data_IF_923406556237
#
_entry.id   IF_923406556237
#
_cell.length_a   1.000
_cell.length_b   1.000
_cell.length_c   1.000
_cell.angle_alpha   90.00
_cell.angle_beta   90.00
_cell.angle_gamma   90.00
#
_symmetry.space_group_name_H-M   'P 1'
#
loop_
_entity.id
_entity.type
_entity.pdbx_description
1 polymer ?
#
# COMPACT_ATOMS: atom_id res chain seq x y z
N UNK A 1 13.09 -7.37 5.72
CA UNK A 1 11.57 -6.36 6.26
C UNK A 1 11.24 -6.83 6.70
N UNK A 2 10.06 -6.43 7.50
CA UNK A 2 9.02 -7.10 8.68
C UNK A 2 7.71 -7.33 7.60
N UNK A 3 7.11 -8.50 7.34
CA UNK A 3 6.08 -8.72 6.77
C UNK A 3 5.16 -8.47 7.17
N UNK A 4 3.93 -8.35 7.99
CA UNK A 4 2.64 -8.80 8.25
C UNK A 4 1.52 -8.78 7.17
N UNK A 5 0.83 -10.41 7.03
CA UNK A 5 -0.51 -10.32 6.64
C UNK A 5 -1.54 -10.52 7.56
N UNK A 6 -2.63 -10.36 6.85
CA UNK A 6 -4.25 -10.09 7.25
C UNK A 6 -4.85 -9.99 6.46
N UNK A 7 -6.44 -10.92 6.81
CA UNK A 7 -7.68 -10.92 5.96
C UNK A 7 -8.54 -10.39 6.75
N UNK A 8 -9.36 -9.22 6.22
CA UNK A 8 -10.06 -8.28 6.80
C UNK A 8 -11.35 -8.46 6.17
N UNK A 9 -12.12 -9.56 6.12
CA UNK A 9 -13.46 -10.30 5.36
C UNK A 9 -14.44 -9.22 6.01
N UNK A 10 -14.85 -8.86 7.20
CA UNK A 10 -15.73 -8.12 7.92
C UNK A 10 -16.44 -7.32 7.24
N UNK A 11 -17.75 -7.17 6.37
CA UNK A 11 -18.20 -6.10 5.85
C UNK A 11 -19.03 -4.78 7.25
N UNK A 12 -18.29 -5.22 8.14
CA UNK A 12 -18.13 -3.81 8.95
C UNK A 12 -17.09 -2.97 9.13
N UNK A 13 -16.07 -3.23 8.18
CA UNK A 13 -14.61 -2.56 8.12
C UNK A 13 -15.13 -1.78 7.09
N UNK A 14 -13.98 -0.77 7.02
CA UNK A 14 -13.98 0.65 6.26
C UNK A 14 -14.39 0.07 4.50
N UNK A 15 -15.23 0.46 3.65
CA UNK A 15 -15.76 0.15 2.72
C UNK A 15 -14.73 0.87 1.70
N UNK A 16 -14.42 0.13 0.90
CA UNK A 16 -13.45 0.90 -0.21
C UNK A 16 -14.39 0.72 -1.30
N UNK A 17 -15.08 1.78 -1.92
CA UNK A 17 -16.05 1.70 -2.95
C UNK A 17 -14.77 1.94 -4.11
N UNK A 18 -15.39 1.38 -5.04
CA UNK A 18 -14.54 1.26 -6.80
C UNK A 18 -15.47 1.37 -7.47
N UNK A 19 -15.20 3.08 -8.82
CA UNK A 19 -14.88 4.21 -8.61
C UNK A 19 -15.57 4.44 -7.06
N UNK A 20 -14.99 5.47 -6.07
CA UNK A 20 -15.44 5.82 -5.02
C UNK A 20 -15.82 7.58 -6.03
N UNK A 21 -17.61 8.01 -4.97
CA UNK A 21 -18.01 8.97 -5.32
C UNK A 21 -18.04 9.37 -4.05
N UNK A 22 -18.10 11.45 -4.21
CA UNK A 22 -17.83 12.28 -3.73
C UNK A 22 -19.29 13.29 -3.57
N UNK A 23 -20.27 13.74 -2.72
CA UNK A 23 -21.12 14.37 -2.68
C UNK A 23 -20.44 15.95 -3.26
N UNK A 24 -19.35 16.21 -3.11
CA UNK A 24 -18.81 17.41 -3.18
C UNK A 24 -18.16 17.48 -5.11
N UNK A 25 -18.60 18.19 -5.73
CA UNK A 25 -17.78 18.47 -6.85
C UNK A 25 -16.49 18.05 -7.22
N UNK A 26 -15.93 18.94 -6.58
CA UNK A 26 -14.62 19.27 -6.89
C UNK A 26 -13.95 18.14 -5.98
N UNK A 27 -14.04 16.91 -5.24
CA UNK A 27 -13.56 15.76 -4.94
C UNK A 27 -13.82 14.57 -5.68
N UNK A 28 -13.34 13.95 -6.84
CA UNK A 28 -13.60 12.81 -7.44
C UNK A 28 -12.53 11.83 -7.72
N UNK A 29 -12.70 10.65 -7.86
CA UNK A 29 -11.84 9.50 -8.05
C UNK A 29 -11.08 9.79 -9.34
N UNK A 30 -10.43 9.12 -9.40
CA UNK A 30 -8.63 9.33 -10.43
C UNK A 30 -8.57 8.32 -11.08
N UNK A 31 -9.36 7.51 -12.04
CA UNK A 31 -8.27 6.71 -12.95
C UNK A 31 -7.23 6.70 -13.52
N UNK A 32 -6.13 6.52 -12.43
CA UNK A 32 -4.98 6.40 -13.19
C UNK A 32 -4.60 5.69 -13.94
N UNK A 33 -5.37 4.65 -14.31
CA UNK A 33 -4.64 3.84 -15.09
C UNK A 33 -5.04 4.50 -16.64
N UNK A 34 -6.26 4.89 -16.55
CA UNK A 34 -7.65 5.76 -18.11
C UNK A 34 -6.60 6.12 -18.21
N UNK A 35 -5.33 7.34 -17.17
CA UNK A 35 -5.07 8.68 -17.50
C UNK A 35 -3.65 8.85 -16.19
N UNK A 36 -2.71 8.29 -17.08
CA UNK A 36 -1.57 8.27 -16.29
C UNK A 36 -0.93 9.71 -15.84
N UNK A 37 -1.29 10.64 -16.18
CA UNK A 37 -1.09 12.03 -16.18
C UNK A 37 -1.74 12.70 -15.48
N UNK A 38 -3.11 12.15 -14.51
CA UNK A 38 -3.51 12.49 -13.41
C UNK A 38 -2.72 12.53 -12.30
N UNK A 39 -2.02 11.58 -11.91
CA UNK A 39 -1.01 11.59 -10.94
C UNK A 39 -0.22 12.77 -10.33
N UNK A 40 -0.13 14.01 -11.40
CA UNK A 40 0.32 15.15 -11.39
C UNK A 40 -0.70 15.97 -10.74
N UNK A 41 -1.96 15.42 -10.40
CA UNK A 41 -2.76 16.18 -9.65
C UNK A 41 -2.75 15.92 -8.57
N UNK A 42 -2.44 14.39 -8.11
CA UNK A 42 -2.19 14.58 -6.64
C UNK A 42 -1.07 15.06 -5.86
N UNK A 43 -1.65 16.03 -5.05
CA UNK A 43 -0.98 16.44 -4.03
C UNK A 43 0.23 15.81 -3.57
N UNK A 44 -0.08 14.62 -2.39
CA UNK A 44 0.87 13.42 -2.24
C UNK A 44 1.66 12.83 -3.11
N UNK A 45 1.46 13.03 -4.39
CA UNK A 45 2.44 12.04 -5.53
C UNK A 45 3.11 12.95 -5.69
N UNK A 46 2.77 14.68 -5.71
CA UNK A 46 3.86 15.64 -6.06
C UNK A 46 4.84 16.23 -4.88
N UNK A 47 4.50 15.66 -3.67
CA UNK A 47 5.19 15.91 -2.51
C UNK A 47 6.15 14.45 -2.45
N UNK A 48 5.69 13.56 -2.26
CA UNK A 48 6.38 12.74 -2.28
C UNK A 48 6.83 11.59 -3.71
N UNK A 49 8.32 12.20 -4.56
CA UNK A 49 8.48 11.57 -5.52
C UNK A 49 8.59 9.93 -5.49
N UNK A 50 8.66 9.02 -4.83
CA UNK A 50 8.85 7.74 -4.52
C UNK A 50 7.43 7.31 -4.95
N UNK A 51 6.43 7.74 -4.15
CA UNK A 51 5.01 7.63 -4.27
C UNK A 51 4.85 7.79 -5.69
N UNK A 52 4.93 9.21 -6.08
CA UNK A 52 4.46 9.14 -7.75
C UNK A 52 5.30 7.91 -8.46
N UNK A 53 6.54 7.56 -8.48
CA UNK A 53 6.95 6.39 -9.41
C UNK A 53 6.51 5.19 -9.25
N UNK A 54 5.80 4.88 -8.04
CA UNK A 54 5.14 3.82 -7.33
C UNK A 54 3.65 3.68 -8.62
N UNK A 55 3.21 4.74 -7.85
CA UNK A 55 1.82 5.05 -8.81
C UNK A 55 2.17 4.95 -10.35
N UNK A 56 2.63 5.35 -11.15
CA UNK A 56 2.99 5.64 -12.10
C UNK A 56 3.68 3.88 -13.11
N UNK A 57 4.05 3.07 -11.91
CA UNK A 57 4.50 2.00 -12.42
C UNK A 57 3.46 1.01 -11.89
N UNK A 58 2.58 0.67 -10.93
CA UNK A 58 1.32 0.48 -10.56
C UNK A 58 0.31 0.56 -11.87
N UNK A 59 -0.21 1.34 -12.11
CA UNK A 59 -0.70 2.21 -12.85
C UNK A 59 -0.54 1.95 -14.77
N UNK A 60 0.66 1.19 -15.01
CA UNK A 60 1.12 1.09 -16.21
C UNK A 60 0.75 0.05 -16.94
N UNK A 61 0.84 -0.39 -18.21
CA UNK A 61 0.38 -1.55 -18.81
C UNK A 61 1.28 -2.64 -18.53
N UNK A 62 2.44 -2.34 -17.70
CA UNK A 62 2.99 -3.51 -17.65
C UNK A 62 3.13 -3.89 -15.98
N UNK A 63 2.02 -3.41 -15.19
CA UNK A 63 1.56 -3.82 -14.09
C UNK A 63 0.05 -4.69 -14.11
N UNK A 64 -0.05 -5.86 -13.44
CA UNK A 64 -1.56 -6.46 -13.43
C UNK A 64 -2.16 -5.65 -12.27
N UNK A 65 -2.06 -5.10 -11.84
CA UNK A 65 -2.81 -3.85 -10.38
C UNK A 65 -3.17 -2.59 -11.22
N UNK A 66 -3.97 -1.94 -10.26
CA UNK A 66 -4.46 -0.94 -10.77
C UNK A 66 -4.59 -0.05 -8.93
N UNK A 67 -4.33 1.28 -8.93
CA UNK A 67 -3.74 1.90 -7.51
C UNK A 67 -5.51 2.37 -7.55
N UNK A 68 -6.43 2.05 -6.20
CA UNK A 68 -8.08 2.61 -5.90
C UNK A 68 -7.30 3.96 -5.12
N UNK A 69 -6.59 3.77 -4.47
CA UNK A 69 -6.17 5.06 -3.33
C UNK A 69 -4.83 5.11 -2.34
N UNK A 70 -4.94 6.21 -2.40
CA UNK A 70 -2.88 6.42 -1.91
C UNK A 70 -3.18 7.55 -0.75
N UNK A 71 -2.48 7.37 0.67
CA UNK A 71 -2.55 8.51 1.68
C UNK A 71 -0.90 8.07 2.05
N UNK A 72 -0.33 9.45 2.48
CA UNK A 72 0.78 9.12 3.24
C UNK A 72 0.22 10.10 5.12
N UNK A 73 1.33 9.46 5.94
CA UNK A 73 1.23 10.46 7.28
C UNK A 73 2.31 9.79 7.67
N UNK A 74 2.76 11.30 8.74
CA UNK A 74 3.95 11.16 9.17
C UNK A 74 3.35 10.84 10.76
N UNK A 75 4.31 10.57 11.45
CA UNK A 75 3.95 10.19 12.92
C UNK A 75 5.35 10.74 13.82
N UNK A 76 4.80 11.74 14.37
CA UNK A 76 6.25 11.99 15.62
C UNK A 76 5.54 11.80 16.66
N UNK A 77 6.21 11.14 17.55
CA UNK A 77 5.91 11.69 19.34
C UNK A 77 6.44 12.11 19.74
N UNK A 78 5.09 13.18 20.48
CA UNK A 78 5.51 14.30 21.01
C UNK A 78 6.07 14.25 22.68
N UNK A 79 7.39 14.67 22.49
CA UNK A 79 7.85 14.25 23.87
C UNK A 79 6.97 14.83 24.93
N UNK A 80 6.14 15.43 25.03
CA UNK A 80 5.46 16.09 25.84
C UNK A 80 3.86 15.58 25.87
N UNK A 81 3.50 14.65 25.03
CA UNK A 81 1.91 14.20 24.79
C UNK A 81 1.94 12.78 26.05
N UNK A 82 1.47 12.99 27.33
CA UNK A 82 1.37 12.05 28.23
C UNK A 82 0.20 11.10 27.96
N UNK A 83 0.44 10.14 27.05
CA UNK A 83 -0.40 8.95 27.18
C UNK A 83 0.59 7.91 27.21
N UNK A 84 1.79 7.99 28.63
CA UNK A 84 2.22 6.75 29.05
C UNK A 84 1.02 6.00 29.80
N UNK A 85 0.32 4.90 28.87
CA UNK A 85 0.19 3.11 29.74
C UNK A 85 1.68 3.43 30.31
N UNK A 86 1.39 3.51 31.83
CA UNK A 86 2.40 2.65 32.66
C UNK A 86 3.48 1.89 32.55
N UNK A 87 4.54 2.23 32.13
CA UNK A 87 5.58 1.63 32.32
C UNK A 87 7.19 2.95 32.21
N UNK A 88 7.00 3.50 33.94
CA UNK A 88 8.56 4.30 33.76
C UNK A 88 9.88 3.41 33.35
N UNK A 89 10.10 4.20 31.87
CA UNK A 89 11.75 3.85 31.63
C UNK A 89 12.71 5.37 32.18
N UNK A 90 14.19 4.55 32.53
CA UNK A 90 14.85 5.55 33.05
C UNK A 90 15.27 6.92 31.80
N UNK A 91 15.87 8.01 32.77
CA UNK A 91 16.56 9.14 32.06
C UNK A 91 17.83 8.69 31.30
N UNK A 92 17.79 8.39 30.53
CA UNK A 92 19.05 7.67 29.25
C UNK A 92 18.95 7.58 28.21
N UNK A 93 18.74 8.06 27.31
CA UNK A 93 18.96 8.21 25.58
C UNK A 93 17.95 7.04 25.00
N UNK A 94 17.31 7.14 24.03
CA UNK A 94 16.78 6.91 23.17
C UNK A 94 15.38 7.54 22.78
N UNK A 95 15.74 8.40 21.83
CA UNK A 95 14.69 9.21 21.26
C UNK A 95 13.73 8.49 20.53
N UNK A 96 12.45 8.23 20.77
CA UNK A 96 11.85 7.28 19.87
C UNK A 96 11.92 7.57 18.82
N UNK A 97 11.70 6.51 17.91
CA UNK A 97 11.72 6.89 16.12
C UNK A 97 10.87 7.93 15.54
N UNK A 98 11.09 8.88 14.55
CA UNK A 98 9.95 9.18 13.76
C UNK A 98 9.76 8.35 12.89
N UNK A 99 7.97 8.16 12.30
CA UNK A 99 7.78 7.01 11.78
C UNK A 99 6.98 8.03 10.16
N UNK A 100 7.64 7.48 9.43
CA UNK A 100 6.77 7.94 7.86
C UNK A 100 6.27 6.92 7.33
N UNK A 101 4.63 6.89 6.96
CA UNK A 101 3.94 5.63 6.92
C UNK A 101 3.34 5.80 5.65
N UNK A 102 2.94 4.76 4.60
CA UNK A 102 1.82 5.12 3.54
C UNK A 102 0.71 3.90 3.34
N UNK A 103 -0.47 3.96 3.28
CA UNK A 103 -1.25 3.35 2.82
C UNK A 103 -1.17 3.37 0.89
N UNK A 104 -1.30 2.24 0.44
CA UNK A 104 -1.70 1.84 -1.20
C UNK A 104 -3.07 0.57 -1.29
N UNK A 105 -3.92 1.04 -1.68
CA UNK A 105 -4.79 -0.22 -2.06
C UNK A 105 -4.79 -0.04 -3.56
N UNK A 106 -4.77 -1.81 -3.85
CA UNK A 106 -4.78 -1.92 -5.07
C UNK A 106 -5.65 -3.35 -5.43
N UNK A 107 -5.96 -2.94 -6.93
CA UNK A 107 -7.06 -4.14 -7.34
C UNK A 107 -6.52 -4.93 -8.47
N UNK A 108 -6.80 -6.05 -9.07
CA UNK A 108 -5.93 -6.27 -10.44
C UNK A 108 -6.83 -5.89 -11.62
N UNK A 109 -6.08 -5.55 -12.64
CA UNK A 109 -6.72 -5.12 -13.82
C UNK A 109 -7.64 -5.88 -14.56
N UNK A 110 -7.33 -7.47 -14.41
CA UNK A 110 -8.46 -8.11 -14.59
C UNK A 110 -9.03 -8.28 -13.49
N UNK A 111 -10.43 -7.73 -14.24
CA UNK A 111 -11.62 -7.99 -13.12
C UNK A 111 -11.80 -9.18 -12.35
N UNK A 112 -12.06 -10.28 -13.15
CA UNK A 112 -12.32 -11.69 -12.68
C UNK A 112 -11.41 -12.15 -11.00
N UNK A 113 -10.24 -11.25 -11.56
CA UNK A 113 -9.60 -11.95 -10.24
C UNK A 113 -9.69 -10.61 -8.36
N UNK A 114 -10.47 -9.65 -8.82
CA UNK A 114 -10.97 -9.13 -7.61
C UNK A 114 -11.98 -9.82 -6.96
N UNK A 115 -12.65 -10.50 -7.06
CA UNK A 115 -14.06 -11.75 -7.30
C UNK A 115 -13.14 -12.89 -6.47
N UNK A 116 -11.84 -13.07 -6.71
CA UNK A 116 -11.60 -14.38 -6.35
C UNK A 116 -10.43 -13.97 -4.82
N UNK A 117 -10.89 -14.87 -3.63
CA UNK A 117 -9.84 -14.72 -2.20
C UNK A 117 -8.86 -15.83 -2.92
N UNK A 118 -8.86 -16.20 -3.10
CA UNK A 118 -7.73 -17.39 -3.60
C UNK A 118 -6.33 -16.50 -3.95
N UNK A 119 -7.19 -15.52 -5.48
CA UNK A 119 -5.85 -15.00 -6.21
C UNK A 119 -5.01 -14.06 -4.81
N UNK A 120 -5.75 -13.07 -4.15
CA UNK A 120 -5.48 -12.24 -2.60
C UNK A 120 -4.23 -13.08 -2.08
N UNK A 121 -4.71 -14.60 -1.81
CA UNK A 121 -3.84 -15.41 -0.74
C UNK A 121 -2.37 -15.92 -1.73
N UNK A 122 -2.59 -16.05 -3.09
CA UNK A 122 -1.27 -16.57 -4.07
C UNK A 122 -0.33 -15.31 -3.42
N UNK A 123 -1.05 -13.56 -4.33
CA UNK A 123 -0.41 -12.93 -4.40
C UNK A 123 0.28 -12.18 -3.17
N UNK A 124 -0.48 -12.12 -2.02
CA UNK A 124 -0.28 -12.49 -0.79
C UNK A 124 1.38 -12.94 0.15
N UNK A 125 1.41 -14.63 -0.28
CA UNK A 125 2.38 -15.19 0.01
C UNK A 125 3.55 -15.20 -0.66
N UNK A 126 3.22 -14.72 -2.46
CA UNK A 126 4.29 -14.25 -3.04
C UNK A 126 5.01 -12.83 -2.47
N UNK A 127 4.37 -12.21 -2.12
CA UNK A 127 4.80 -10.89 -2.18
C UNK A 127 5.62 -11.09 -0.77
N UNK A 128 4.99 -12.26 0.27
CA UNK A 128 5.83 -12.59 1.60
C UNK A 128 7.16 -12.95 1.21
N UNK A 129 7.51 -13.95 0.72
CA UNK A 129 8.71 -14.72 -0.40
C UNK A 129 9.70 -13.71 -0.56
N UNK A 130 9.20 -12.40 -1.61
CA UNK A 130 10.07 -11.65 -2.09
C UNK A 130 10.52 -10.20 -0.97
N UNK A 131 9.40 -10.37 -0.38
CA UNK A 131 9.76 -8.87 0.78
C UNK A 131 10.71 -9.66 1.50
N UNK A 132 10.78 -10.62 2.22
CA UNK A 132 10.95 -11.44 3.53
C UNK A 132 12.49 -11.85 3.24
N UNK A 133 13.38 -11.88 1.41
CA UNK A 133 14.52 -12.65 1.28
C UNK A 133 15.50 -12.03 1.66
N UNK A 134 15.20 -10.40 2.04
CA UNK A 134 16.84 -9.86 2.53
C UNK A 134 16.44 -9.77 3.97
N UNK A 135 17.19 -10.07 4.83
CA UNK A 135 17.59 -9.65 6.41
C UNK A 135 18.02 -8.00 6.66
N UNK A 136 16.92 -7.06 6.71
CA UNK A 136 17.10 -5.89 6.66
C UNK A 136 16.58 -5.70 8.03
N UNK A 137 17.17 -4.55 8.60
CA UNK A 137 17.14 -4.16 9.72
C UNK A 137 15.65 -4.10 10.25
N UNK A 138 14.95 -4.06 11.32
CA UNK A 138 13.53 -3.98 11.94
C UNK A 138 13.31 -2.40 11.61
N UNK A 139 13.93 -1.93 11.01
CA UNK A 139 13.33 -0.32 10.54
C UNK A 139 12.00 0.01 9.64
N UNK A 140 11.95 -0.98 8.95
CA UNK A 140 10.90 -1.35 7.33
C UNK A 140 9.73 -1.86 8.00
N UNK A 141 9.08 -2.09 8.12
CA UNK A 141 7.73 -2.81 8.34
C UNK A 141 6.44 -2.90 7.07
N UNK A 142 6.19 -3.79 6.53
CA UNK A 142 5.19 -4.12 5.89
C UNK A 142 3.88 -4.73 5.95
N UNK A 143 2.56 -3.94 5.83
CA UNK A 143 1.36 -4.79 6.67
C UNK A 143 0.70 -4.60 5.08
N UNK A 144 0.34 -6.27 4.73
CA UNK A 144 -0.89 -6.75 3.63
C UNK A 144 -2.01 -7.15 3.97
N UNK A 145 -2.82 -6.23 3.81
CA UNK A 145 -4.33 -6.71 4.51
C UNK A 145 -5.27 -6.76 2.99
N UNK A 146 -5.86 -8.36 2.36
CA UNK A 146 -7.02 -8.05 1.88
C UNK A 146 -7.92 -7.64 2.18
N UNK A 147 -8.75 -7.21 1.91
CA UNK A 147 -10.27 -6.36 2.27
C UNK A 147 -11.10 -6.46 1.69
N UNK A 148 -12.31 -6.69 1.71
CA UNK A 148 -13.68 -6.33 1.03
C UNK A 148 -13.85 -5.22 0.59
N UNK A 149 -14.36 -5.00 -0.83
CA UNK A 149 -14.39 -3.52 -1.75
C UNK A 149 -15.41 -3.66 -2.39
N UNK A 150 -16.45 -2.74 -2.89
CA UNK A 150 -17.35 -2.67 -3.76
C UNK A 150 -16.64 -1.98 -4.67
N UNK A 151 -17.45 -2.81 -5.97
CA UNK A 151 -17.26 -2.84 -7.25
C UNK A 151 -18.56 -2.43 -7.35
N UNK A 152 -18.38 -0.98 -8.58
CA UNK A 152 -19.92 -0.25 -8.54
C UNK A 152 -20.20 -0.50 -9.79
N UNK A 153 -19.13 -0.43 -10.60
CA UNK A 153 -19.67 -1.36 -12.26
C UNK A 153 -18.86 -2.52 -12.46
N UNK A 154 -19.10 -4.17 -12.52
CA UNK A 154 -20.18 -4.50 -11.61
C UNK A 154 -20.76 -4.02 -10.51
N UNK A 155 -21.85 -3.74 -9.94
CA UNK A 155 -22.01 -3.63 -8.63
C UNK A 155 -21.38 -4.60 -8.00
N UNK A 156 -20.91 -5.30 -7.45
CA UNK A 156 -20.40 -6.31 -7.01
C UNK A 156 -19.91 -6.52 -5.66
N UNK A 157 -19.63 -6.77 -4.94
CA UNK A 157 -18.67 -7.14 -3.60
C UNK A 157 -17.35 -8.56 -4.24
N UNK A 158 -16.09 -7.70 -4.44
CA UNK A 158 -15.37 -8.07 -4.09
C UNK A 158 -13.89 -8.01 -3.55
N UNK A 159 -12.73 -7.69 -3.53
CA UNK A 159 -11.73 -7.62 -2.60
C UNK A 159 -10.63 -7.13 -3.59
N UNK A 160 -9.65 -5.76 -2.32
CA UNK A 160 -8.73 -5.19 -2.83
C UNK A 160 -7.24 -5.20 -1.75
N UNK A 161 -6.16 -5.15 -2.05
CA UNK A 161 -5.11 -5.23 -1.68
C UNK A 161 -5.08 -4.20 -0.85
N UNK A 162 -4.88 -3.55 0.22
CA UNK A 162 -4.09 -2.55 1.01
C UNK A 162 -2.75 -3.31 1.57
N UNK A 163 -1.76 -2.26 0.87
CA UNK A 163 -0.69 -1.98 1.58
C UNK A 163 -0.09 -0.98 1.81
N UNK A 164 0.13 -1.35 3.37
CA UNK A 164 0.76 -0.55 4.56
C UNK A 164 2.75 -0.17 4.54
N UNK A 165 2.79 0.61 4.22
CA UNK A 165 4.62 0.56 4.84
C UNK A 165 4.25 1.85 5.45
N UNK A 166 5.71 1.44 6.42
CA UNK A 166 5.84 1.69 7.52
C UNK A 166 7.44 2.09 7.82
N UNK A 167 8.12 2.68 7.90
CA UNK A 167 9.75 3.40 8.20
C UNK A 167 10.06 3.94 8.65
N UNK A 168 10.78 3.45 9.79
CA UNK A 168 11.73 4.11 11.24
C UNK A 168 12.74 4.51 10.44
N UNK A 169 12.92 6.29 11.41
CA UNK A 169 14.22 6.68 11.38
C UNK A 169 14.39 7.79 12.49
N UNK A 170 15.96 8.06 12.69
CA UNK A 170 16.04 8.88 14.10
C UNK A 170 15.31 10.39 13.71
N UNK A 171 15.21 10.71 12.40
CA UNK A 171 14.38 11.96 11.98
C UNK A 171 13.29 11.84 10.61
N UNK A 172 12.56 12.75 10.66
CA UNK A 172 11.66 12.45 9.97
C UNK A 172 11.60 12.51 8.61
N UNK A 173 13.37 13.17 7.66
CA UNK A 173 13.65 13.00 6.42
C UNK A 173 14.20 11.01 6.22
N UNK A 174 15.00 10.95 7.84
CA UNK A 174 15.54 10.02 7.72
C UNK A 174 14.46 8.46 7.67
N UNK A 175 13.52 8.79 7.93
CA UNK A 175 12.47 8.07 8.04
C UNK A 175 11.61 8.16 6.65
N UNK A 176 11.76 8.83 6.08
CA UNK A 176 10.94 9.41 4.53
C UNK A 176 12.03 8.79 3.37
N UNK A 177 13.24 8.77 3.70
CA UNK A 177 13.75 8.34 2.74
C UNK A 177 14.00 6.76 2.63
N UNK A 178 14.10 6.48 3.65
CA UNK A 178 14.14 4.79 4.45
C UNK A 178 12.49 4.17 3.85
N UNK A 179 11.47 4.73 4.06
CA UNK A 179 10.12 4.95 2.98
C UNK A 179 10.14 4.71 1.58
N UNK A 180 11.08 5.49 1.12
CA UNK A 180 11.28 5.44 -0.15
C UNK A 180 11.80 4.16 -0.85
N UNK A 181 12.55 4.04 -0.36
CA UNK A 181 13.33 2.45 -0.81
C UNK A 181 12.56 1.16 -0.33
N UNK A 182 11.70 1.45 0.90
CA UNK A 182 10.77 0.23 1.13
C UNK A 182 9.36 0.41 -0.31
N UNK A 183 9.30 1.48 -0.68
CA UNK A 183 8.49 1.29 -1.47
C UNK A 183 9.22 0.69 -2.92
N UNK A 184 9.73 1.15 -3.43
CA UNK A 184 10.95 0.57 -4.37
C UNK A 184 10.59 -1.03 -4.29
N UNK A 185 11.13 -1.46 -3.13
CA UNK A 185 11.26 -3.04 -2.67
C UNK A 185 9.79 -3.46 -3.34
N UNK A 186 8.87 -2.92 -2.52
CA UNK A 186 7.24 -3.22 -2.87
C UNK A 186 6.89 -3.01 -4.70
N UNK A 187 7.50 -2.20 -5.18
CA UNK A 187 7.34 -2.11 -6.71
C UNK A 187 7.88 -3.19 -7.18
N UNK A 188 9.27 -3.05 -7.05
CA UNK A 188 9.66 -4.47 -7.78
C UNK A 188 9.16 -6.05 -7.39
N UNK A 189 8.48 -5.83 -6.31
CA UNK A 189 8.03 -7.38 -6.38
C UNK A 189 6.77 -7.21 -6.59
N UNK A 190 5.82 -6.35 -6.72
CA UNK A 190 4.60 -6.32 -7.55
C UNK A 190 4.63 -7.12 -9.02
N UNK A 191 5.89 -6.10 -9.29
CA UNK A 191 5.83 -6.22 -10.98
C UNK A 191 6.86 -7.27 -11.70
N UNK A 192 7.29 -7.89 -10.61
CA UNK A 192 7.75 -9.58 -10.63
C UNK A 192 6.85 -10.41 -10.69
N UNK A 193 5.59 -10.28 -9.57
CA UNK A 193 4.87 -11.04 -9.71
C UNK A 193 3.08 -11.13 -11.13
N UNK A 194 3.71 -9.57 -11.32
CA UNK A 194 2.64 -9.33 -12.22
C UNK A 194 3.38 -10.10 -13.99
N UNK A 195 4.04 -10.37 -13.40
CA UNK A 195 4.81 -10.91 -14.57
C UNK A 195 4.86 -12.88 -14.57
N UNK A 196 5.35 -13.23 -13.66
CA UNK A 196 4.86 -14.64 -13.33
C UNK A 196 3.27 -14.79 -13.54
N UNK A 197 2.27 -14.04 -13.00
CA UNK A 197 0.73 -14.46 -13.51
C UNK A 197 0.58 -13.98 -14.96
N UNK A 198 0.89 -13.27 -15.51
CA UNK A 198 1.23 -13.51 -16.73
C UNK A 198 1.17 -14.65 -17.58
N UNK A 199 2.33 -14.90 -17.09
CA UNK A 199 2.61 -15.98 -18.06
C UNK A 199 2.24 -17.28 -17.78
N UNK A 200 1.45 -17.17 -16.05
CA UNK A 200 0.66 -18.39 -16.00
C UNK A 200 -0.80 -18.55 -16.90
N UNK A 201 -1.15 -17.29 -16.83
CA UNK A 201 -2.53 -16.92 -17.72
C UNK A 201 -2.71 -17.22 -19.37
N UNK A 202 -1.26 -17.07 -19.77
CA UNK A 202 -1.28 -17.52 -21.36
C UNK A 202 -0.95 -18.58 -21.39
N UNK A 203 -0.29 -19.47 -20.86
CA UNK A 203 0.02 -21.27 -20.48
C UNK A 203 -1.41 -22.11 -20.35
N UNK A 204 -2.40 -21.39 -19.47
CA UNK A 204 -3.92 -21.61 -19.45
C UNK A 204 -5.25 -21.22 -20.50
N UNK A 205 -4.55 -20.34 -21.33
CA UNK A 205 -5.55 -19.81 -22.23
C UNK A 205 -5.13 -20.51 -23.75
#
# INVERSE_FOLDING_TARGET
>A
MRVEVAFELDEASEKLEIPWESSNPDIRYFDLREDTKLIERLEVARQHPPLRNFLTAMNSADSLFATARCKTWLTQQDPGSGAASGAATAPGTSMEPCQFASQVDLVFTPEQFNFNRSQYAELTGHLVELLTRESAPDALRVALRARACHFRAPSRWGFCLAVFLYARGATPEQAEVRWGLGLVRIQQALLFTSRILRQKIARTS
#
